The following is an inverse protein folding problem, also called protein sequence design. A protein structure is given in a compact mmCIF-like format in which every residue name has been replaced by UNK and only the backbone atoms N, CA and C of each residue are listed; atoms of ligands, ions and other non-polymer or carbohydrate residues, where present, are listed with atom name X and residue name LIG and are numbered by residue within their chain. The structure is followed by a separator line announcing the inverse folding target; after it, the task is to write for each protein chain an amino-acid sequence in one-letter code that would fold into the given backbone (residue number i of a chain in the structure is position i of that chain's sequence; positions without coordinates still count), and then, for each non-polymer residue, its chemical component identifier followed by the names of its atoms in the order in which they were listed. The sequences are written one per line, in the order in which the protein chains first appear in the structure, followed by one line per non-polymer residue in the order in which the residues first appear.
data_IF_835052378915
#
_entry.id   IF_835052378915
#
_cell.length_a   1.000
_cell.length_b   1.000
_cell.length_c   1.000
_cell.angle_alpha   90.00
_cell.angle_beta   90.00
_cell.angle_gamma   90.00
#
_symmetry.space_group_name_H-M   'P 1'
#
loop_
_entity.id
_entity.type
_entity.pdbx_description
1 polymer ?
#
# COMPACT_ATOMS: atom_id res chain seq x y z
N UNK A 1 -17.50 16.36 38.82
CA UNK A 1 -17.60 16.49 37.62
C UNK A 1 -16.37 16.06 36.81
N UNK A 2 -16.41 14.69 36.66
CA UNK A 2 -14.73 14.34 35.97
C UNK A 2 -14.61 15.29 34.56
N UNK A 3 -14.13 16.03 34.19
CA UNK A 3 -13.69 15.92 32.22
C UNK A 3 -13.14 14.58 32.27
N UNK A 4 -14.09 13.63 31.49
CA UNK A 4 -13.44 12.81 30.46
C UNK A 4 -12.51 13.59 29.57
N UNK A 5 -11.27 13.75 29.66
CA UNK A 5 -10.11 13.47 28.07
C UNK A 5 -10.54 12.61 27.30
N UNK A 6 -11.34 12.63 26.52
CA UNK A 6 -10.87 11.90 25.33
C UNK A 6 -10.29 12.20 25.10
N UNK A 7 -8.94 11.03 24.68
CA UNK A 7 -7.45 10.68 24.25
C UNK A 7 -8.04 10.54 22.40
N UNK A 8 -8.63 11.72 22.09
CA UNK A 8 -8.82 11.25 20.22
C UNK A 8 -7.29 10.77 19.82
N UNK A 9 -7.57 9.50 20.22
CA UNK A 9 -6.60 8.44 19.12
C UNK A 9 -6.62 8.12 17.90
N UNK A 10 -5.37 8.32 17.29
CA UNK A 10 -4.69 7.72 16.07
C UNK A 10 -5.79 7.07 15.09
N UNK A 11 -6.73 6.96 14.22
CA UNK A 11 -7.49 6.61 13.34
C UNK A 11 -6.56 5.82 12.46
N UNK A 12 -7.15 4.27 11.93
CA UNK A 12 -6.11 3.76 10.85
C UNK A 12 -7.38 3.60 9.78
N UNK A 13 -7.25 4.06 8.93
CA UNK A 13 -8.37 3.36 8.21
C UNK A 13 -7.48 2.43 6.82
N UNK A 14 -7.79 0.89 6.59
CA UNK A 14 -6.67 0.34 5.95
C UNK A 14 -8.08 0.07 4.98
N UNK A 15 -7.82 -0.16 3.50
CA UNK A 15 -8.01 -0.76 2.29
C UNK A 15 -9.04 -1.88 2.74
N UNK A 16 -9.92 -1.87 2.21
CA UNK A 16 -11.26 -2.57 2.58
C UNK A 16 -11.25 -3.99 2.10
N UNK A 17 -11.33 -4.52 2.79
CA UNK A 17 -11.03 -6.25 2.64
C UNK A 17 -9.98 -7.10 3.40
N UNK A 18 -8.87 -5.62 4.37
CA UNK A 18 -7.38 -6.07 4.84
C UNK A 18 -8.68 -6.63 6.30
N UNK A 19 -8.25 -7.90 6.78
CA UNK A 19 -8.26 -8.69 8.19
C UNK A 19 -6.89 -8.61 8.71
N UNK A 20 -7.17 -7.91 9.96
CA UNK A 20 -5.74 -7.97 10.94
C UNK A 20 -6.08 -8.86 12.17
N UNK A 21 -6.61 -10.09 12.33
CA UNK A 21 -6.58 -10.56 13.23
C UNK A 21 -5.36 -11.80 13.25
N UNK A 22 -4.46 -11.54 14.20
CA UNK A 22 -3.53 -12.02 14.50
C UNK A 22 -2.28 -12.92 12.98
N UNK A 23 -3.06 -12.64 12.07
CA UNK A 23 -2.07 -12.69 10.67
C UNK A 23 -2.62 -11.80 9.97
N UNK A 24 -1.92 -11.45 8.55
CA UNK A 24 -2.30 -10.64 7.45
C UNK A 24 -3.47 -11.51 6.76
N UNK A 25 -4.64 -10.97 6.62
CA UNK A 25 -5.61 -12.14 5.75
C UNK A 25 -6.80 -10.92 4.97
N UNK A 26 -7.18 -11.47 4.21
CA UNK A 26 -8.17 -11.04 3.15
C UNK A 26 -9.58 -11.47 3.36
N UNK A 27 -10.70 -10.82 2.65
CA UNK A 27 -11.48 -11.34 2.62
C UNK A 27 -11.77 -11.57 1.43
N UNK A 28 -11.97 -13.03 1.42
CA UNK A 28 -12.50 -14.01 0.24
C UNK A 28 -14.13 -14.48 0.42
N UNK A 29 -14.27 -14.51 -0.94
CA UNK A 29 -16.10 -15.44 -1.31
C UNK A 29 -15.62 -16.70 -1.21
N UNK A 30 -16.06 -17.26 -0.21
CA UNK A 30 -16.49 -18.64 -0.40
C UNK A 30 -17.43 -19.23 -1.62
N UNK A 31 -17.62 -20.62 -2.29
CA UNK A 31 -18.35 -21.12 -2.71
C UNK A 31 -20.07 -20.64 -2.22
N UNK A 32 -19.75 -20.60 -1.55
CA UNK A 32 -21.83 -20.35 -0.68
C UNK A 32 -21.88 -18.63 -0.48
N UNK A 33 -20.82 -18.14 -1.54
CA UNK A 33 -20.94 -16.71 -0.54
C UNK A 33 -20.79 -15.90 -0.10
N UNK A 34 -20.55 -16.48 1.39
CA UNK A 34 -20.18 -15.87 2.13
C UNK A 34 -18.78 -15.69 2.17
N UNK A 35 -18.55 -14.37 2.79
CA UNK A 35 -16.83 -14.23 2.97
C UNK A 35 -16.45 -14.33 4.14
N UNK A 36 -15.21 -15.02 4.05
CA UNK A 36 -14.30 -15.50 4.84
C UNK A 36 -13.09 -14.97 4.93
N UNK A 37 -12.15 -14.34 5.57
CA UNK A 37 -10.45 -14.06 5.78
C UNK A 37 -9.86 -15.24 5.56
N UNK A 38 -9.39 -15.14 4.32
CA UNK A 38 -8.00 -15.84 3.97
C UNK A 38 -6.60 -15.98 4.22
N UNK A 39 -5.78 -16.71 4.64
CA UNK A 39 -4.28 -15.72 4.71
C UNK A 39 -3.63 -15.26 3.52
N UNK A 40 -3.58 -14.24 3.65
CA UNK A 40 -2.67 -13.63 2.58
C UNK A 40 -1.05 -13.90 3.12
N UNK A 41 -0.27 -14.38 1.99
CA UNK A 41 1.22 -14.70 2.05
C UNK A 41 1.88 -13.46 2.27
N UNK A 42 2.91 -12.68 2.58
CA UNK A 42 3.57 -11.48 2.83
C UNK A 42 4.70 -12.16 2.15
N UNK A 43 5.00 -13.37 2.72
CA UNK A 43 6.63 -13.89 2.91
C UNK A 43 7.17 -13.51 1.36
N UNK A 44 8.70 -13.78 1.52
CA UNK A 44 9.42 -13.24 -0.06
C UNK A 44 9.35 -14.96 -0.52
N UNK A 45 9.67 -15.84 0.15
CA UNK A 45 9.54 -17.18 -0.59
C UNK A 45 8.17 -17.34 -0.83
N UNK A 46 7.23 -17.01 -0.31
CA UNK A 46 5.82 -16.98 -0.45
C UNK A 46 5.94 -16.97 -2.56
N UNK A 47 6.40 -15.89 -2.84
CA UNK A 47 6.50 -15.09 -3.97
C UNK A 47 7.50 -15.99 -5.32
N UNK A 48 7.70 -16.06 -6.30
CA UNK A 48 8.37 -17.50 -6.95
C UNK A 48 9.25 -16.47 -8.17
N UNK A 49 9.51 -15.32 -8.00
CA UNK A 49 10.26 -14.52 -8.26
C UNK A 49 11.74 -14.24 -6.89
N UNK A 50 12.86 -14.35 -7.86
CA UNK A 50 13.81 -13.56 -6.93
C UNK A 50 14.18 -12.14 -6.51
N UNK A 51 14.77 -11.71 -5.52
CA UNK A 51 15.44 -10.44 -6.21
C UNK A 51 15.69 -9.90 -7.34
N UNK A 52 16.40 -11.21 -8.04
CA UNK A 52 17.17 -10.41 -9.24
C UNK A 52 16.10 -10.40 -10.53
N UNK A 53 14.83 -11.08 -10.10
CA UNK A 53 13.76 -11.08 -11.11
C UNK A 53 12.55 -10.05 -11.08
N UNK A 54 12.55 -9.20 -9.93
CA UNK A 54 11.87 -8.25 -9.22
C UNK A 54 12.70 -7.21 -8.59
N UNK A 55 13.68 -6.69 -8.99
CA UNK A 55 14.51 -5.91 -8.34
C UNK A 55 13.70 -4.99 -7.11
N UNK A 56 12.52 -4.20 -7.88
CA UNK A 56 12.04 -3.50 -7.22
C UNK A 56 10.79 -4.00 -6.40
N UNK A 57 10.23 -4.81 -6.26
CA UNK A 57 9.41 -5.84 -5.32
C UNK A 57 7.98 -5.48 -6.47
N UNK A 58 7.99 -4.87 -7.67
CA UNK A 58 6.91 -4.38 -8.18
C UNK A 58 5.39 -5.39 -8.49
N UNK A 59 5.97 -6.80 -9.05
CA UNK A 59 5.23 -7.90 -9.34
C UNK A 59 4.42 -8.63 -7.52
N UNK A 60 5.18 -8.57 -6.54
CA UNK A 60 4.68 -9.02 -5.04
C UNK A 60 4.00 -7.59 -4.66
N UNK A 61 4.35 -6.35 -5.13
CA UNK A 61 2.91 -5.37 -4.19
C UNK A 61 1.89 -5.46 -5.87
N UNK A 62 1.89 -6.26 -6.79
CA UNK A 62 0.92 -6.32 -7.07
C UNK A 62 0.02 -7.66 -7.48
N UNK A 63 0.56 -8.74 -7.08
CA UNK A 63 0.28 -9.60 -6.47
C UNK A 63 -1.05 -9.23 -5.21
N UNK A 64 -0.56 -9.00 -4.28
CA UNK A 64 -0.94 -8.91 -3.16
C UNK A 64 -2.06 -7.89 -2.93
N UNK A 65 -1.63 -7.05 -3.73
CA UNK A 65 -2.94 -5.66 -3.93
C UNK A 65 -4.13 -6.12 -5.06
N UNK A 66 -3.61 -7.02 -5.81
CA UNK A 66 -4.56 -7.75 -6.63
C UNK A 66 -5.49 -8.87 -5.92
N UNK A 67 -4.68 -9.91 -5.31
CA UNK A 67 -5.87 -10.36 -4.75
C UNK A 67 -6.70 -10.55 -3.78
N UNK A 68 -6.35 -9.12 -3.18
CA UNK A 68 -7.43 -8.11 -1.70
C UNK A 68 -8.65 -7.72 -2.62
N UNK A 69 -8.49 -6.86 -3.90
CA UNK A 69 -9.22 -6.19 -4.81
C UNK A 69 -10.08 -7.20 -5.25
N UNK A 70 -9.51 -8.46 -5.84
CA UNK A 70 -10.70 -9.65 -6.47
C UNK A 70 -11.41 -10.07 -5.42
N UNK A 71 -10.64 -10.62 -4.22
CA UNK A 71 -11.31 -11.39 -3.65
C UNK A 71 -10.78 -12.40 -3.62
N UNK A 72 -9.88 -12.82 -4.26
CA UNK A 72 -9.24 -13.99 -4.62
C UNK A 72 -7.73 -13.95 -4.85
N UNK A 73 -7.19 -15.51 -4.27
CA UNK A 73 -5.31 -15.43 -4.62
C UNK A 73 -5.25 -15.33 -5.97
N UNK A 74 -4.38 -14.54 -6.08
CA UNK A 74 -3.25 -14.84 -7.21
C UNK A 74 -2.77 -15.47 -7.46
N UNK A 75 -2.70 -16.62 -8.25
CA UNK A 75 -1.74 -17.64 -8.58
C UNK A 75 -1.00 -17.26 -8.92
N UNK A 76 0.46 -18.35 -8.59
CA UNK A 76 1.76 -17.82 -8.20
C UNK A 76 2.24 -18.52 -10.10
N UNK A 77 1.78 -19.27 -10.42
CA UNK A 77 1.55 -19.98 -11.89
C UNK A 77 1.44 -18.35 -12.90
N UNK A 78 0.62 -18.29 -12.46
CA UNK A 78 -0.66 -17.31 -13.39
C UNK A 78 0.70 -15.99 -13.96
N UNK A 79 1.03 -15.37 -12.05
CA UNK A 79 2.23 -14.22 -12.45
C UNK A 79 3.64 -14.78 -12.89
N UNK A 80 3.86 -16.08 -12.82
CA UNK A 80 5.18 -16.41 -13.33
C UNK A 80 4.75 -16.21 -15.20
N UNK A 81 3.14 -16.25 -15.78
CA UNK A 81 2.88 -16.22 -17.09
C UNK A 81 3.29 -14.50 -18.12
N UNK A 82 3.23 -13.81 -16.57
CA UNK A 82 3.16 -12.33 -16.65
C UNK A 82 4.12 -11.65 -16.68
N UNK A 83 4.76 -11.39 -17.37
CA UNK A 83 6.26 -9.95 -18.11
C UNK A 83 6.01 -8.66 -16.26
N UNK A 84 7.19 -9.24 -15.91
CA UNK A 84 7.52 -8.42 -14.91
C UNK A 84 9.10 -8.88 -14.80
N UNK A 85 9.93 -8.01 -14.80
CA UNK A 85 10.84 -6.30 -14.00
C UNK A 85 11.03 -5.57 -15.22
N UNK A 86 11.26 -4.07 -15.43
CA UNK A 86 11.55 -2.72 -15.33
C UNK A 86 10.89 -2.08 -14.21
N UNK A 87 10.18 -2.21 -13.23
CA UNK A 87 9.03 -1.25 -12.54
C UNK A 87 8.64 -0.19 -13.64
N UNK A 88 8.33 -0.10 -14.28
CA UNK A 88 8.19 0.64 -15.31
C UNK A 88 6.50 0.72 -15.17
N UNK A 89 5.77 1.66 -14.97
CA UNK A 89 4.32 1.42 -14.14
C UNK A 89 3.62 1.30 -15.41
N UNK A 90 3.73 1.37 -16.99
CA UNK A 90 3.09 1.02 -18.18
C UNK A 90 2.61 -0.61 -18.03
N UNK A 91 3.85 -1.21 -17.87
CA UNK A 91 4.03 -2.44 -17.97
C UNK A 91 3.14 -3.09 -16.46
N UNK A 92 2.80 -2.23 -14.82
CA UNK A 92 2.73 -2.41 -14.21
C UNK A 92 0.80 -2.40 -14.56
N UNK A 93 0.77 -1.52 -15.23
CA UNK A 93 -1.10 -1.06 -15.59
C UNK A 93 -1.60 -2.61 -16.67
N UNK A 94 -0.65 -2.39 -17.53
CA UNK A 94 -1.28 -3.69 -18.39
C UNK A 94 -1.41 -5.28 -17.27
N UNK A 95 -0.83 -5.65 -16.67
CA UNK A 95 -0.50 -6.35 -15.95
C UNK A 95 -2.01 -6.00 -14.85
N UNK A 96 -2.02 -5.45 -14.12
CA UNK A 96 -3.31 -4.76 -13.11
C UNK A 96 -4.48 -4.73 -14.43
N UNK A 97 -4.02 -4.65 -15.21
CA UNK A 97 -5.92 -4.99 -16.40
C UNK A 97 -6.10 -6.40 -16.58
N UNK A 98 -5.11 -7.04 -16.40
CA UNK A 98 -5.05 -8.65 -16.64
C UNK A 98 -5.86 -9.19 -15.70
N UNK A 99 -5.35 -8.95 -14.61
CA UNK A 99 -5.96 -9.37 -13.22
C UNK A 99 -7.15 -8.85 -12.67
N UNK A 100 -7.21 -7.59 -12.82
CA UNK A 100 -8.33 -6.68 -12.37
C UNK A 100 -9.61 -5.84 -13.49
N UNK A 101 -9.86 -6.91 -14.51
CA UNK A 101 -10.36 -6.17 -15.68
C UNK A 101 -11.72 -5.32 -15.47
N UNK A 102 -11.87 -5.87 -14.37
CA UNK A 102 -13.30 -4.72 -13.72
C UNK A 102 -12.59 -3.21 -13.09
N UNK A 103 -12.03 -3.19 -13.03
CA UNK A 103 -11.15 -1.93 -12.10
C UNK A 103 -10.86 -1.06 -13.39
N UNK A 104 -11.14 0.37 -12.47
CA UNK A 104 -10.59 2.13 -13.27
C UNK A 104 -9.17 1.62 -12.67
N UNK A 105 -8.03 2.18 -13.74
CA UNK A 105 -6.99 2.19 -13.01
C UNK A 105 -6.20 3.42 -13.95
N UNK A 106 -5.66 4.22 -12.81
CA UNK A 106 -5.19 5.89 -13.01
C UNK A 106 -3.71 5.76 -12.94
N UNK A 107 -2.51 6.60 -13.68
CA UNK A 107 -1.56 6.12 -13.44
C UNK A 107 -0.75 7.83 -13.17
N UNK A 108 -0.14 8.41 -12.08
CA UNK A 108 0.32 9.63 -11.38
C UNK A 108 1.83 9.48 -11.79
N UNK A 109 2.51 10.49 -12.06
CA UNK A 109 3.94 10.80 -12.18
C UNK A 109 4.16 12.02 -11.07
N UNK A 110 3.17 12.75 -10.48
CA UNK A 110 3.82 13.83 -9.99
C UNK A 110 2.65 13.58 -8.69
N UNK A 111 3.24 13.40 -7.16
CA UNK A 111 2.71 13.25 -5.68
C UNK A 111 2.80 14.73 -5.06
N UNK A 112 1.54 15.05 -5.48
CA UNK A 112 1.78 16.19 -4.58
C UNK A 112 0.13 16.15 -3.33
N UNK A 113 0.14 17.28 -2.84
CA UNK A 113 -0.67 17.33 -1.80
C UNK A 113 -2.09 17.21 -2.25
N UNK A 114 -2.79 17.15 -3.14
CA UNK A 114 -3.90 16.50 -4.14
C UNK A 114 -3.83 14.97 -4.12
N UNK A 115 -2.79 14.07 -4.04
CA UNK A 115 -2.42 12.72 -3.94
C UNK A 115 -2.60 12.48 -2.90
N UNK A 116 -2.68 12.70 -1.64
CA UNK A 116 -3.45 12.46 -0.33
C UNK A 116 -4.59 12.29 -0.53
N UNK A 117 -5.84 13.33 -0.55
CA UNK A 117 -7.01 13.04 -0.86
C UNK A 117 -7.38 12.38 -1.63
N UNK A 118 -6.87 11.91 -3.03
CA UNK A 118 -7.01 11.19 -3.84
C UNK A 118 -7.15 9.74 -3.08
N UNK A 119 -5.54 9.19 -2.38
CA UNK A 119 -5.42 8.10 -1.70
C UNK A 119 -6.75 7.71 -0.94
N UNK A 120 -6.64 8.78 -0.26
CA UNK A 120 -8.35 8.43 0.82
C UNK A 120 -9.41 8.08 0.56
N UNK A 121 -9.63 9.03 -1.10
CA UNK A 121 -10.67 8.82 -1.93
C UNK A 121 -10.80 7.15 -2.13
N UNK A 122 -9.50 6.28 -2.73
CA UNK A 122 -9.20 5.26 -3.26
C UNK A 122 -9.45 4.39 -2.73
N UNK A 123 -8.80 4.44 -1.28
CA UNK A 123 -8.94 3.72 -0.13
C UNK A 123 -10.60 3.29 0.70
N UNK A 124 -11.30 4.45 0.60
CA UNK A 124 -12.56 4.75 0.97
C UNK A 124 -13.67 4.06 0.09
N UNK A 125 -13.48 4.29 -1.40
CA UNK A 125 -14.03 3.31 -1.84
C UNK A 125 -14.17 2.12 -2.05
N UNK A 126 -12.97 1.57 -1.66
CA UNK A 126 -12.43 0.08 -1.78
C UNK A 126 -11.47 -0.17 -2.86
N UNK A 127 -10.79 0.91 -3.68
CA UNK A 127 -9.78 0.65 -4.34
C UNK A 127 -8.68 0.47 -3.37
N UNK A 128 -7.41 0.41 -4.07
CA UNK A 128 -5.99 0.15 -3.79
C UNK A 128 -4.89 1.18 -4.67
N UNK A 129 -3.94 1.25 -3.92
CA UNK A 129 -2.95 2.16 -4.73
C UNK A 129 -1.56 1.55 -4.16
N UNK A 130 -0.90 1.60 -5.66
CA UNK A 130 0.65 1.25 -5.63
C UNK A 130 1.64 2.15 -5.62
N UNK A 131 2.74 2.66 -5.48
CA UNK A 131 3.47 3.37 -5.72
C UNK A 131 4.98 3.35 -6.24
N UNK A 132 5.49 3.78 -6.68
CA UNK A 132 6.97 3.69 -6.75
C UNK A 132 7.87 4.81 -5.70
N UNK A 133 8.42 4.32 -5.35
CA UNK A 133 9.19 4.81 -3.71
C UNK A 133 10.98 5.21 -4.40
N UNK A 134 11.14 6.10 -3.92
CA UNK A 134 12.93 6.53 -3.95
C UNK A 134 13.00 6.89 -3.10
N UNK A 135 14.29 6.40 -2.83
CA UNK A 135 14.97 7.13 -1.22
C UNK A 135 16.18 7.48 -1.69
N UNK A 136 16.07 8.90 -0.74
CA UNK A 136 17.00 9.79 -0.64
C UNK A 136 18.23 9.47 -0.43
N UNK A 137 19.45 8.91 -0.74
CA UNK A 137 20.52 8.96 0.26
C UNK A 137 21.65 9.43 -0.37
N UNK A 138 22.16 10.04 0.29
CA UNK A 138 23.48 10.94 -0.16
C UNK A 138 24.63 11.03 -0.61
N UNK A 139 24.81 9.47 -0.28
CA UNK A 139 26.15 8.42 -0.65
C UNK A 139 26.12 7.44 -1.70
N UNK A 140 24.74 6.98 -2.02
CA UNK A 140 24.72 5.91 -2.60
C UNK A 140 23.65 6.18 -3.48
N UNK A 141 23.11 5.91 -4.88
CA UNK A 141 21.99 5.34 -5.75
C UNK A 141 21.51 4.36 -5.14
N UNK A 142 19.91 4.57 -4.38
CA UNK A 142 19.54 3.00 -4.17
C UNK A 142 18.47 3.16 -5.08
N UNK A 143 18.22 1.14 -5.62
CA UNK A 143 17.26 1.33 -6.69
C UNK A 143 15.91 1.71 -6.20
N UNK A 144 14.81 2.15 -6.84
CA UNK A 144 13.62 2.57 -6.51
C UNK A 144 12.97 1.43 -6.43
N UNK A 145 11.90 1.51 -5.76
CA UNK A 145 11.35 0.23 -5.10
C UNK A 145 9.64 0.21 -4.60
N UNK A 146 9.10 -0.39 -5.10
CA UNK A 146 7.30 -0.76 -5.07
C UNK A 146 6.93 -0.80 -3.81
N UNK A 147 5.65 0.00 -3.62
CA UNK A 147 5.06 -0.16 -1.98
C UNK A 147 3.85 -0.48 -2.65
N UNK A 148 3.08 -1.35 -1.65
CA UNK A 148 1.28 -0.93 -1.96
C UNK A 148 0.90 -0.51 -0.45
N UNK A 149 0.10 0.69 -0.77
CA UNK A 149 -0.37 1.35 0.20
C UNK A 149 -1.91 0.90 0.93
N UNK A 150 -1.93 0.25 2.08
CA UNK A 150 -2.20 -0.78 2.75
C UNK A 150 -3.20 -0.06 3.56
N UNK A 151 -3.83 1.67 3.71
CA UNK A 151 -4.23 2.13 4.55
C UNK A 151 -3.71 3.45 4.65
N UNK A 152 -4.39 4.45 5.11
CA UNK A 152 -4.29 6.07 5.71
C UNK A 152 -4.13 5.65 6.86
N UNK A 153 -3.17 6.56 7.76
CA UNK A 153 -3.82 6.85 9.17
C UNK A 153 -3.84 8.62 9.38
N UNK A 154 -4.95 9.11 10.09
CA UNK A 154 -5.86 10.11 10.31
C UNK A 154 -5.57 10.58 11.62
N UNK A 155 -5.00 11.95 11.81
CA UNK A 155 -5.32 12.05 13.51
C UNK A 155 -6.70 12.95 13.72
N UNK A 156 -7.32 13.02 14.40
CA UNK A 156 -8.44 13.91 15.00
C UNK A 156 -7.75 15.42 15.44
N UNK A 157 -8.32 16.44 15.23
CA UNK A 157 -8.00 17.89 15.32
C UNK A 157 -8.08 18.03 16.53
N UNK A 158 -7.61 18.40 17.80
CA UNK A 158 -8.31 18.69 19.00
C UNK A 158 -9.07 19.67 18.92
N UNK A 159 -9.92 20.27 18.77
CA UNK A 159 -10.91 21.30 18.56
C UNK A 159 -10.73 22.74 18.55
N UNK A 160 -8.77 22.82 19.04
CA UNK A 160 -8.59 24.19 19.48
C UNK A 160 -7.21 24.81 18.61
N UNK A 161 -6.77 23.82 17.66
CA UNK A 161 -6.03 24.12 17.10
C UNK A 161 -6.08 23.85 15.12
N UNK A 162 -6.87 24.88 14.75
CA UNK A 162 -7.28 24.77 13.28
C UNK A 162 -5.68 24.29 12.86
N UNK A 163 -5.74 23.84 11.21
CA UNK A 163 -4.42 23.64 10.48
C UNK A 163 -4.67 22.45 9.92
N UNK A 164 -4.06 21.24 10.83
CA UNK A 164 -3.54 20.00 9.99
C UNK A 164 -3.89 18.80 10.63
N UNK A 165 -4.57 17.97 9.69
CA UNK A 165 -5.07 16.90 10.44
C UNK A 165 -3.46 16.07 9.92
N UNK A 166 -2.57 15.36 10.63
CA UNK A 166 -1.64 14.70 10.72
C UNK A 166 -2.34 13.13 9.66
N UNK A 167 -1.91 13.15 8.22
CA UNK A 167 -2.44 12.33 7.49
C UNK A 167 -0.91 11.88 7.20
N UNK A 168 -0.72 10.14 7.49
CA UNK A 168 0.18 8.92 6.82
C UNK A 168 -0.46 8.17 6.16
N UNK A 169 0.59 7.77 5.10
CA UNK A 169 0.17 6.32 4.15
C UNK A 169 0.91 5.35 4.64
N UNK A 170 0.02 3.88 5.35
CA UNK A 170 0.27 2.94 5.91
C UNK A 170 0.92 2.26 4.81
N UNK A 171 2.12 1.78 4.76
CA UNK A 171 3.15 0.88 3.51
C UNK A 171 3.19 -0.46 3.90
N UNK A 172 3.61 -1.09 2.93
CA UNK A 172 4.00 -2.13 2.84
C UNK A 172 4.64 -2.79 1.59
N UNK A 173 5.83 -3.51 1.29
CA UNK A 173 6.46 -3.68 0.91
C UNK A 173 7.73 -5.05 0.30
N UNK A 174 7.95 -5.35 -0.60
CA UNK A 174 8.74 -6.87 -0.28
C UNK A 174 9.51 -6.55 0.60
N UNK A 175 10.41 -5.75 0.75
CA UNK A 175 11.26 -4.74 1.92
C UNK A 175 10.64 -4.69 3.52
N UNK A 176 9.77 -4.20 2.77
CA UNK A 176 9.05 -3.18 3.88
C UNK A 176 7.76 -4.88 4.29
N UNK A 177 9.02 -5.26 4.97
CA UNK A 177 7.82 -6.87 5.95
C UNK A 177 7.04 -6.03 7.25
N UNK A 178 5.70 -5.82 7.22
CA UNK A 178 4.70 -5.74 8.32
C UNK A 178 5.12 -6.86 9.60
N UNK A 179 4.84 -5.67 10.71
CA UNK A 179 4.85 -6.98 11.92
C UNK A 179 3.30 -7.36 11.70
N UNK A 180 2.66 -8.60 12.05
CA UNK A 180 1.57 -9.23 12.39
C UNK A 180 0.53 -8.34 12.76
N UNK A 181 1.22 -7.44 13.71
CA UNK A 181 0.15 -6.52 14.82
C UNK A 181 -0.07 -5.67 14.26
N UNK A 182 0.96 -4.70 13.62
CA UNK A 182 0.36 -3.76 12.82
C UNK A 182 -0.05 -3.14 11.47
N UNK A 183 -0.81 -4.42 10.85
CA UNK A 183 -1.17 -4.03 9.49
C UNK A 183 -0.30 -3.36 8.82
N UNK A 184 0.81 -2.51 8.57
CA UNK A 184 1.87 -1.86 8.30
C UNK A 184 3.41 -2.21 7.92
N UNK A 185 4.03 -2.06 7.36
CA UNK A 185 5.89 -2.29 7.08
C UNK A 185 6.27 -0.83 7.36
N UNK A 186 6.12 0.44 7.19
CA UNK A 186 6.08 1.69 6.85
C UNK A 186 4.94 2.68 6.94
N UNK A 187 5.56 3.75 7.63
CA UNK A 187 4.64 4.83 7.71
C UNK A 187 5.49 5.73 6.43
N UNK A 188 4.55 6.65 5.54
CA UNK A 188 4.95 7.89 4.92
C UNK A 188 4.33 9.46 5.36
N UNK A 189 4.84 9.98 5.75
CA UNK A 189 4.55 11.45 5.79
C UNK A 189 5.08 12.68 5.33
N UNK A 190 4.00 12.98 4.24
CA UNK A 190 4.84 14.52 3.27
C UNK A 190 5.20 15.40 4.76
N UNK A 191 6.54 16.21 3.94
CA UNK A 191 7.06 16.78 4.95
C UNK A 191 7.71 18.04 4.37
N UNK A 192 7.52 18.18 3.15
CA UNK A 192 7.56 19.39 1.97
C UNK A 192 7.07 18.90 0.93
N UNK A 193 7.85 19.45 0.01
CA UNK A 193 6.92 19.57 -1.91
C UNK A 193 7.83 18.28 -2.18
N UNK A 194 6.81 17.37 -2.37
CA UNK A 194 7.56 16.13 -2.89
C UNK A 194 8.30 15.42 -2.04
N UNK A 195 8.49 15.73 -0.88
CA UNK A 195 9.39 15.01 0.22
C UNK A 195 8.63 14.45 1.30
N UNK A 196 8.83 12.84 1.44
CA UNK A 196 8.31 12.08 2.24
C UNK A 196 9.20 11.79 3.55
N UNK A 197 9.07 11.94 3.94
CA UNK A 197 9.74 11.30 5.46
C UNK A 197 8.80 9.82 5.89
N UNK A 198 9.75 8.48 5.69
CA UNK A 198 9.29 7.19 5.58
C UNK A 198 10.02 6.99 7.41
N UNK A 199 9.27 6.17 7.81
CA UNK A 199 9.63 5.41 9.16
C UNK A 199 8.72 3.89 9.01
N UNK A 200 9.96 3.15 8.89
CA UNK A 200 9.35 1.57 9.51
C UNK A 200 9.26 1.15 10.51
N UNK A 201 8.69 -0.20 10.90
CA UNK A 201 8.07 -0.56 12.26
C UNK A 201 9.70 -1.03 12.91
N UNK A 202 10.75 -1.27 12.48
CA UNK A 202 12.11 -1.98 12.78
C UNK A 202 12.85 -0.79 13.57
N UNK A 203 12.21 0.90 13.65
CA UNK A 203 12.89 1.53 13.54
C UNK A 203 13.61 2.74 13.15
N UNK A 204 13.80 2.28 11.60
CA UNK A 204 14.86 2.73 10.84
C UNK A 204 13.56 4.27 9.93
N UNK A 205 14.42 5.39 9.36
CA UNK A 205 14.14 6.52 8.89
C UNK A 205 14.63 6.88 8.13
N UNK A 206 13.77 7.53 6.95
CA UNK A 206 14.66 7.92 5.73
C UNK A 206 13.76 8.52 4.94
N UNK A 207 14.39 9.53 4.54
CA UNK A 207 13.73 10.69 3.57
C UNK A 207 13.53 9.73 1.73
N UNK A 208 12.46 10.29 1.67
CA UNK A 208 12.35 9.46 -0.16
C UNK A 208 11.50 10.57 -0.95
N UNK A 209 11.09 10.10 -2.20
CA UNK A 209 9.97 10.61 -3.16
C UNK A 209 9.01 9.63 -4.00
N UNK A 210 8.11 9.75 -4.23
CA UNK A 210 7.01 8.89 -4.62
C UNK A 210 7.45 9.63 -6.39
N UNK A 211 7.77 8.37 -6.84
CA UNK A 211 8.18 9.19 -8.33
C UNK A 211 6.86 8.75 -9.95
N UNK A 212 6.07 7.35 -9.08
CA UNK A 212 4.30 7.53 -10.01
C UNK A 212 3.89 6.49 -8.64
N UNK A 213 2.74 6.59 -9.01
CA UNK A 213 1.42 5.76 -8.40
C UNK A 213 0.63 5.49 -9.40
N UNK A 214 -0.14 4.63 -9.27
CA UNK A 214 -1.17 3.60 -9.74
C UNK A 214 -2.39 3.48 -8.60
N UNK A 215 -3.27 3.97 -9.12
CA UNK A 215 -4.77 3.79 -8.39
C UNK A 215 -5.23 3.00 -8.94
N UNK A 216 -6.38 2.07 -8.27
CA UNK A 216 -7.26 1.34 -8.52
C UNK A 216 -8.64 1.46 -7.64
N UNK A 217 -9.59 1.74 -8.79
CA UNK A 217 -10.64 1.90 -8.65
C UNK A 217 -11.68 0.79 -8.72
N UNK A 218 -12.52 0.34 -7.69
CA UNK A 218 -13.51 -0.92 -8.25
C UNK A 218 -14.66 0.33 -8.92
N UNK A 219 -15.13 -0.57 -10.72
CA UNK A 219 -16.58 0.21 -10.82
C UNK A 219 -17.52 -0.24 -10.05
#
# INVERSE_FOLDING_TARGET
MADDVQFEGVQHHYMRGLCFDSLWSYQTRSRSGRAVCSYLDLGADAYPWSQEDDPEGAGWCVRCCASVLSQRLVSLTHMQNVAIPTGEPAILVSVLHQLLPKCEIDVRHTIDKTAMAEILNVIGSGGGVLARMERQHQLRQILPYWVWIVGVETKPVPLCLSGMQTQALLMVGRELSPPWTSGYGAKARLVGIGEWMIRSVDGQAWSGAFSSMICLRPR
#
